data_IF_783865780858
#
_entry.id   IF_783865780858
#
_cell.length_a   1.000
_cell.length_b   1.000
_cell.length_c   1.000
_cell.angle_alpha   90.00
_cell.angle_beta   90.00
_cell.angle_gamma   90.00
#
_symmetry.space_group_name_H-M   'P 1'
#
loop_
_entity.id
_entity.type
_entity.pdbx_description
1 polymer ?
#
# COMPACT_ATOMS: atom_id res chain seq x y z
N UNK A 1 -9.41 -7.26 -13.65
CA UNK A 1 -9.64 -7.77 -12.17
C UNK A 1 -10.67 -6.76 -12.46
N UNK A 2 -11.62 -6.45 -11.40
CA UNK A 2 -12.80 -5.47 -10.86
C UNK A 2 -12.09 -5.27 -9.80
N UNK A 3 -12.91 -4.13 -9.06
CA UNK A 3 -12.36 -3.43 -7.64
C UNK A 3 -12.57 -5.15 -6.51
N UNK A 4 -13.63 -5.45 -6.73
CA UNK A 4 -13.85 -6.64 -5.38
C UNK A 4 -13.35 -8.10 -5.82
N UNK A 5 -12.49 -8.11 -6.70
CA UNK A 5 -11.57 -9.24 -7.37
C UNK A 5 -10.34 -8.66 -6.27
N UNK A 6 -10.07 -7.81 -6.83
CA UNK A 6 -8.74 -6.97 -5.85
C UNK A 6 -8.51 -7.34 -4.74
N UNK A 7 -9.94 -6.45 -3.74
CA UNK A 7 -10.33 -6.72 -2.44
C UNK A 7 -9.95 -7.87 -1.79
N UNK A 8 -10.59 -8.81 -2.94
CA UNK A 8 -10.64 -10.40 -2.03
C UNK A 8 -9.17 -11.09 -2.32
N UNK A 9 -8.75 -10.58 -3.99
CA UNK A 9 -7.18 -11.19 -3.87
C UNK A 9 -6.00 -10.67 -2.81
N UNK A 10 -6.27 -9.14 -2.56
CA UNK A 10 -5.22 -8.79 -1.41
C UNK A 10 -5.76 -9.59 -0.04
N UNK A 11 -6.76 -9.86 0.19
CA UNK A 11 -7.27 -10.39 0.93
C UNK A 11 -6.97 -11.62 1.41
N UNK A 12 -7.14 -12.76 0.59
CA UNK A 12 -6.28 -13.54 0.47
C UNK A 12 -5.20 -13.85 0.42
N UNK A 13 -4.17 -13.26 -0.18
CA UNK A 13 -2.53 -13.22 -0.04
C UNK A 13 -2.26 -13.00 1.61
N UNK A 14 -2.89 -12.00 2.43
CA UNK A 14 -2.67 -11.37 3.48
C UNK A 14 -2.57 -13.13 4.70
N UNK A 15 -4.27 -13.35 4.39
CA UNK A 15 -4.48 -14.60 4.73
C UNK A 15 -3.58 -15.87 4.97
N UNK A 16 -2.65 -16.04 3.39
CA UNK A 16 -1.38 -17.24 3.30
C UNK A 16 -0.42 -16.40 3.89
N UNK A 17 -0.31 -15.48 4.72
CA UNK A 17 0.54 -15.44 5.24
C UNK A 17 1.54 -14.40 4.84
N UNK A 18 1.66 -13.59 3.53
CA UNK A 18 2.13 -12.56 3.15
C UNK A 18 2.09 -11.33 3.89
N UNK A 19 2.50 -10.27 3.97
CA UNK A 19 2.16 -8.85 4.96
C UNK A 19 1.14 -8.41 4.40
N UNK A 20 1.07 -7.13 4.88
CA UNK A 20 0.13 -6.46 3.78
C UNK A 20 0.63 -5.56 3.12
N UNK A 21 1.74 -4.92 2.20
CA UNK A 21 2.43 -4.70 1.75
C UNK A 21 2.76 -5.70 0.52
N UNK A 22 3.23 -6.65 0.56
CA UNK A 22 2.59 -7.84 -0.35
C UNK A 22 1.33 -8.24 -0.69
N UNK A 23 0.83 -8.00 0.27
CA UNK A 23 -1.07 -8.17 -0.33
C UNK A 23 -1.56 -6.99 -1.15
N UNK A 24 -1.11 -6.30 -0.59
CA UNK A 24 -1.40 -5.10 -2.31
C UNK A 24 -1.09 -4.81 -3.22
N UNK A 25 0.28 -4.93 -3.55
CA UNK A 25 0.96 -5.31 -4.57
C UNK A 25 1.11 -6.80 -5.18
N UNK A 26 1.00 -7.14 -4.31
CA UNK A 26 0.24 -8.59 -4.82
C UNK A 26 -1.14 -8.50 -6.18
N UNK A 27 -1.80 -7.76 -5.15
CA UNK A 27 -3.01 -7.89 -5.90
C UNK A 27 -3.12 -6.52 -7.40
N UNK A 28 -1.89 -6.33 -7.37
CA UNK A 28 -1.93 -5.41 -8.81
C UNK A 28 -1.05 -5.95 -10.02
N UNK A 29 -0.29 -6.83 -9.75
CA UNK A 29 0.87 -7.72 -10.08
C UNK A 29 0.12 -7.90 -11.78
N UNK A 30 -1.16 -8.18 -12.26
CA UNK A 30 -1.60 -7.97 -13.58
C UNK A 30 -1.86 -6.57 -14.07
N UNK A 31 -1.11 -6.00 -13.68
CA UNK A 31 -1.40 -3.99 -14.60
C UNK A 31 0.21 -4.25 -14.64
N UNK A 32 1.10 -5.19 -14.52
CA UNK A 32 2.50 -4.66 -14.72
C UNK A 32 3.10 -6.05 -15.22
N UNK A 33 4.26 -6.02 -16.03
CA UNK A 33 5.06 -7.04 -16.11
C UNK A 33 6.36 -7.45 -15.22
N UNK A 34 5.52 -7.28 -13.96
CA UNK A 34 5.91 -8.11 -13.27
C UNK A 34 5.06 -9.52 -12.62
N UNK A 35 6.74 -10.78 -12.19
CA UNK A 35 6.41 -11.59 -11.53
C UNK A 35 5.49 -11.72 -10.23
N UNK A 36 4.63 -12.88 -9.73
CA UNK A 36 4.33 -12.33 -8.59
C UNK A 36 5.38 -13.07 -7.32
N UNK A 37 6.01 -13.79 -7.40
CA UNK A 37 7.55 -13.98 -6.78
C UNK A 37 8.04 -13.27 -6.73
N UNK A 38 8.57 -12.13 -7.87
CA UNK A 38 9.29 -10.84 -7.52
C UNK A 38 8.24 -9.76 -6.63
N UNK A 39 7.47 -9.77 -6.75
CA UNK A 39 6.70 -8.85 -5.98
C UNK A 39 7.10 -9.00 -4.61
N UNK A 40 6.20 -10.55 -4.43
CA UNK A 40 6.32 -10.86 -2.83
C UNK A 40 7.77 -10.70 -2.07
N UNK A 41 8.98 -10.97 -3.08
CA UNK A 41 10.45 -10.73 -2.92
C UNK A 41 10.50 -9.55 -2.61
N UNK A 42 10.44 -8.52 -2.96
CA UNK A 42 10.51 -6.90 -2.89
C UNK A 42 9.92 -6.68 -1.56
N UNK A 43 8.39 -6.87 -1.61
CA UNK A 43 8.03 -6.63 -0.56
C UNK A 43 7.81 -6.92 0.95
N UNK A 44 9.05 -7.88 0.90
CA UNK A 44 8.97 -8.89 2.16
C UNK A 44 9.33 -7.96 3.42
N UNK A 45 10.23 -7.49 2.89
CA UNK A 45 10.81 -6.64 4.50
C UNK A 45 9.69 -5.91 4.90
N UNK A 46 8.37 -5.50 4.16
CA UNK A 46 8.06 -3.92 4.51
C UNK A 46 6.62 -4.12 5.65
N UNK A 47 6.75 -5.83 5.94
CA UNK A 47 5.67 -6.18 7.20
C UNK A 47 5.59 -5.42 8.43
N UNK A 48 5.34 -5.32 9.35
CA UNK A 48 4.73 -3.96 10.77
C UNK A 48 5.49 -2.61 10.30
N UNK A 49 5.26 -2.35 8.91
CA UNK A 49 5.58 -0.74 9.15
C UNK A 49 7.18 -1.06 8.66
N UNK A 50 7.85 -1.67 7.71
CA UNK A 50 9.05 -1.83 7.34
C UNK A 50 10.19 -2.78 8.58
N UNK A 51 9.05 -4.03 8.80
CA UNK A 51 10.19 -4.96 9.65
C UNK A 51 9.82 -5.09 10.91
N UNK A 52 8.61 -4.62 11.58
CA UNK A 52 8.04 -4.54 12.91
C UNK A 52 8.18 -3.37 14.02
N UNK A 53 8.93 -2.06 13.00
CA UNK A 53 9.28 -0.67 13.27
C UNK A 53 8.42 -0.11 13.91
N UNK A 54 6.69 -0.49 13.61
CA UNK A 54 5.73 0.25 13.76
C UNK A 54 5.68 1.79 12.79
N UNK A 55 6.69 2.01 12.25
CA UNK A 55 6.74 3.23 11.40
C UNK A 55 5.33 3.12 10.34
N UNK A 56 5.66 3.52 8.90
CA UNK A 56 4.96 4.00 7.94
C UNK A 56 4.13 3.05 7.79
N UNK A 57 2.59 2.76 7.22
CA UNK A 57 1.65 1.62 7.49
C UNK A 57 2.34 0.80 6.18
N UNK A 58 2.16 -0.82 6.28
CA UNK A 58 2.82 -1.27 4.78
C UNK A 58 1.92 -1.36 3.82
N UNK A 59 0.53 -1.30 3.88
CA UNK A 59 -0.56 -1.10 2.92
C UNK A 59 0.30 0.43 2.02
N UNK A 60 -0.08 1.31 2.24
CA UNK A 60 0.60 2.49 1.65
C UNK A 60 2.20 2.15 1.21
N UNK A 61 3.11 1.61 1.85
CA UNK A 61 4.18 1.06 1.00
C UNK A 61 3.92 0.05 -0.24
N UNK A 62 2.99 -0.83 -0.37
CA UNK A 62 2.57 -1.50 -1.28
C UNK A 62 2.46 -0.58 -2.04
N UNK A 63 1.43 0.19 -2.26
CA UNK A 63 0.22 1.41 -2.94
C UNK A 63 1.59 2.01 -3.42
N UNK A 64 2.18 3.06 -3.14
CA UNK A 64 3.60 3.50 -3.16
C UNK A 64 4.72 2.39 -4.89
N UNK A 65 4.40 1.59 -4.14
CA UNK A 65 4.88 0.79 -4.90
C UNK A 65 4.27 0.37 -6.34
N UNK A 66 3.05 -0.10 -6.14
CA UNK A 66 2.01 0.08 -7.55
C UNK A 66 1.99 1.10 -8.43
N UNK A 67 1.78 2.29 -7.33
CA UNK A 67 1.82 3.84 -8.34
C UNK A 67 3.35 3.87 -9.09
N UNK A 68 4.55 3.22 -8.44
CA UNK A 68 5.19 3.70 -8.71
C UNK A 68 6.22 2.44 -10.66
N UNK A 69 5.22 1.44 -10.09
CA UNK A 69 5.13 0.22 -11.68
C UNK A 69 4.19 1.21 -12.61
N UNK A 70 3.05 1.67 -12.10
CA UNK A 70 2.36 2.20 -13.15
C UNK A 70 3.11 3.49 -14.25
N UNK A 71 3.68 4.33 -12.79
CA UNK A 71 3.66 5.81 -13.70
C UNK A 71 5.77 6.05 -13.90
N UNK A 72 5.99 5.11 -13.35
CA UNK A 72 7.85 5.25 -13.24
C UNK A 72 8.52 4.77 -14.83
N UNK A 73 9.86 4.62 -15.01
CA UNK A 73 10.41 5.08 -16.33
C UNK A 73 11.54 4.15 -16.21
N UNK A 74 11.88 3.51 -14.68
CA UNK A 74 13.40 3.41 -14.73
C UNK A 74 14.72 3.87 -14.97
N UNK A 75 14.67 5.03 -15.65
CA UNK A 75 15.56 6.04 -15.32
C UNK A 75 15.43 7.45 -14.23
N UNK A 76 16.52 7.94 -14.26
CA UNK A 76 16.67 9.20 -13.26
C UNK A 76 16.04 10.48 -14.36
N UNK A 77 15.23 10.24 -14.20
CA UNK A 77 14.07 11.37 -14.43
C UNK A 77 13.62 12.72 -13.37
N UNK A 78 14.17 13.47 -13.15
CA UNK A 78 13.00 14.64 -12.07
C UNK A 78 11.84 14.43 -12.24
N UNK A 79 11.44 14.83 -13.37
CA UNK A 79 9.77 15.25 -13.96
C UNK A 79 8.94 14.11 -13.09
N UNK A 80 9.15 13.18 -13.68
CA UNK A 80 8.74 11.61 -13.26
C UNK A 80 8.40 11.10 -12.42
N UNK A 81 10.04 11.50 -11.42
CA UNK A 81 10.03 11.07 -9.72
C UNK A 81 8.84 12.03 -9.34
N UNK A 82 8.97 13.66 -9.47
CA UNK A 82 8.28 14.00 -8.67
C UNK A 82 6.74 14.06 -9.53
N UNK A 83 6.40 13.47 -10.68
CA UNK A 83 4.96 13.33 -10.42
C UNK A 83 4.46 11.84 -10.24
N UNK A 84 5.42 11.04 -10.00
CA UNK A 84 5.20 9.79 -8.93
C UNK A 84 4.92 10.03 -7.43
N UNK A 85 5.63 10.92 -6.86
CA UNK A 85 5.79 11.55 -6.10
C UNK A 85 4.41 12.24 -5.07
N UNK A 86 3.96 12.93 -6.25
CA UNK A 86 2.78 13.68 -5.96
C UNK A 86 1.32 12.78 -5.57
N UNK A 87 1.65 11.36 -7.01
CA UNK A 87 0.15 10.83 -7.06
C UNK A 87 0.33 9.78 -5.46
N UNK A 88 1.48 9.18 -5.40
CA UNK A 88 2.06 8.80 -3.84
C UNK A 88 1.35 9.49 -2.76
N UNK A 89 2.49 10.78 -2.35
CA UNK A 89 1.52 11.60 -1.77
C UNK A 89 -0.08 12.08 -1.52
N UNK A 90 -0.68 11.83 -2.84
CA UNK A 90 -1.99 12.31 -2.75
C UNK A 90 -2.52 10.63 -2.05
N UNK A 91 -2.31 9.46 -1.98
CA UNK A 91 -3.04 8.17 -1.41
C UNK A 91 -2.92 8.45 -0.23
N UNK A 92 -1.19 8.82 0.08
CA UNK A 92 -1.14 9.01 1.90
C UNK A 92 -2.38 10.27 2.45
N UNK A 93 -2.24 11.19 2.15
CA UNK A 93 -3.26 12.12 2.41
C UNK A 93 -4.69 11.59 2.26
N UNK A 94 -5.10 10.63 1.11
CA UNK A 94 -7.09 10.46 1.42
C UNK A 94 -7.00 9.39 2.20
N UNK A 95 -5.60 8.83 2.85
CA UNK A 95 -5.72 7.55 3.44
C UNK A 95 -5.70 8.22 4.71
N UNK A 96 -4.80 8.91 4.87
CA UNK A 96 -4.40 9.63 6.41
C UNK A 96 -6.16 10.60 6.94
N UNK A 97 -6.72 11.30 5.36
CA UNK A 97 -7.93 11.57 6.15
C UNK A 97 -9.31 10.93 6.72
N UNK A 98 -9.29 9.46 6.17
CA UNK A 98 -9.87 8.41 6.81
C UNK A 98 -9.96 8.20 7.99
N UNK A 99 -8.15 8.16 8.42
CA UNK A 99 -7.54 7.23 9.69
C UNK A 99 -6.84 7.91 10.16
N UNK A 100 -6.31 9.14 10.28
CA UNK A 100 -6.28 10.27 11.12
C UNK A 100 -4.31 9.70 11.45
N UNK A 101 -3.67 8.91 10.76
CA UNK A 101 -2.56 8.64 10.69
C UNK A 101 -1.94 7.60 9.47
N UNK A 102 -0.65 8.14 9.13
CA UNK A 102 -0.03 6.95 7.91
C UNK A 102 0.76 5.80 8.81
N UNK A 103 0.94 5.56 10.18
CA UNK A 103 1.70 5.24 11.28
C UNK A 103 1.48 4.19 11.35
N UNK A 104 1.46 2.80 11.15
CA UNK A 104 1.59 1.25 11.59
C UNK A 104 1.06 1.35 13.14
N UNK A 105 2.18 1.83 14.31
CA UNK A 105 1.85 1.46 15.35
C UNK A 105 0.66 2.37 15.76
N UNK A 106 -0.01 3.62 15.41
CA UNK A 106 -0.73 4.42 15.59
C UNK A 106 -2.10 3.28 15.00
N UNK A 107 -2.12 3.42 14.24
CA UNK A 107 -2.93 2.71 13.30
C UNK A 107 -3.68 1.54 14.13
N UNK A 108 -2.76 0.94 14.32
CA UNK A 108 -3.08 -0.80 14.88
C UNK A 108 -3.14 -0.44 16.45
N UNK A 109 -2.93 0.99 17.00
CA UNK A 109 -3.36 1.21 18.24
C UNK A 109 -2.22 0.89 19.59
N UNK A 110 -1.14 0.09 18.85
CA UNK A 110 0.23 -0.38 19.47
C UNK A 110 1.12 0.64 19.94
N UNK A 111 1.11 2.16 19.42
CA UNK A 111 1.72 3.06 19.67
C UNK A 111 0.89 4.50 20.40
N UNK A 112 1.36 5.07 21.37
CA UNK A 112 0.45 5.93 21.59
C UNK A 112 0.48 7.18 20.77
N UNK A 113 -0.59 8.35 20.79
CA UNK A 113 -0.26 9.62 19.83
C UNK A 113 -1.31 10.32 20.18
N UNK A 114 -1.27 11.67 20.01
CA UNK A 114 -2.15 12.70 20.74
C UNK A 114 -2.83 13.05 19.48
N UNK A 115 -2.87 12.21 18.23
CA UNK A 115 -3.74 12.59 17.13
C UNK A 115 -5.17 11.57 17.68
N UNK A 116 -6.05 12.37 16.94
CA UNK A 116 -7.30 11.17 16.62
C UNK A 116 -7.53 9.71 15.32
N UNK A 117 -6.92 9.08 16.10
CA UNK A 117 -7.00 7.81 14.87
C UNK A 117 -8.08 7.13 15.08
N UNK A 118 -8.33 6.72 13.97
CA UNK A 118 -9.70 5.97 13.95
C UNK A 118 -9.19 4.49 13.11
N UNK A 119 -9.04 4.04 14.47
CA UNK A 119 -7.97 2.62 14.84
C UNK A 119 -8.71 1.36 14.04
N UNK A 120 -7.88 0.83 12.57
CA UNK A 120 -7.93 -0.13 12.17
C UNK A 120 -7.70 -1.45 12.47
N UNK A 121 -7.98 -2.79 11.26
CA UNK A 121 -7.07 -3.68 11.50
C UNK A 121 -6.57 -3.81 10.13
N UNK A 122 -5.15 -4.64 9.76
CA UNK A 122 -4.68 -4.83 8.72
C UNK A 122 -5.29 -4.94 7.20
N UNK A 123 -6.65 -5.70 7.93
CA UNK A 123 -7.59 -6.25 6.71
C UNK A 123 -8.00 -5.08 5.90
N UNK A 124 -9.11 -4.08 7.16
CA UNK A 124 -9.24 -3.09 6.81
C UNK A 124 -8.78 -2.06 6.31
N UNK A 125 -7.08 -2.19 6.62
CA UNK A 125 -6.36 -1.01 6.01
C UNK A 125 -5.96 -1.58 4.77
N UNK A 126 -6.32 -2.58 4.39
CA UNK A 126 -5.85 -3.36 2.77
C UNK A 126 -6.86 -2.89 2.09
N UNK A 127 -8.20 -2.97 2.17
CA UNK A 127 -9.11 -3.08 1.89
C UNK A 127 -9.48 -1.25 1.34
N UNK A 128 -8.95 -0.70 2.50
CA UNK A 128 -9.10 0.76 2.21
C UNK A 128 -7.90 1.32 1.04
N UNK A 129 -6.65 0.70 1.24
CA UNK A 129 -5.33 1.12 -0.14
C UNK A 129 -5.86 0.32 -1.40
N UNK A 130 -6.51 -0.69 -1.09
CA UNK A 130 -6.59 -1.12 -2.12
C UNK A 130 -8.46 -0.52 -3.23
N UNK A 131 -8.83 -0.09 -2.71
CA UNK A 131 -9.82 0.67 -3.34
C UNK A 131 -9.76 2.56 -3.59
N UNK A 132 -9.19 2.62 -2.72
CA UNK A 132 -8.63 3.88 -3.23
C UNK A 132 -7.33 4.09 -4.44
N UNK A 133 -6.62 3.09 -4.85
CA UNK A 133 -5.50 2.77 -5.44
C UNK A 133 -6.19 2.39 -7.09
N UNK A 134 -7.64 2.23 -7.27
CA UNK A 134 -8.60 1.85 -8.29
C UNK A 134 -8.86 3.05 -8.97
N UNK A 135 -8.54 4.43 -8.00
CA UNK A 135 -8.61 5.77 -8.56
C UNK A 135 -6.94 6.23 -9.46
N UNK A 136 -5.98 5.74 -8.97
CA UNK A 136 -4.74 5.92 -9.86
C UNK A 136 -4.11 4.60 -10.66
N UNK A 137 -4.80 3.67 -10.62
CA UNK A 137 -4.33 2.89 -11.72
C UNK A 137 -5.21 2.50 -12.42
N UNK A 138 -6.32 2.72 -12.33
CA UNK A 138 -7.74 1.87 -13.33
C UNK A 138 -8.20 3.35 -14.07
N UNK A 139 -8.17 3.36 -15.15
CA UNK A 139 -8.40 4.58 -15.95
C UNK A 139 -9.83 4.69 -16.30
#
# INVERSE_FOLDING_TARGET
MNIEERVKKAYDLHHMGYNCAQAVLGAYVDLFDLEMDQAMTIAYGFGGGVGMTREICGTLTGGAMALGLKYGKGEADVKQKKFVNEKVSALCKEFEASHGSVICGELLGIRKTDKEVNRATCDDLIEEVVRLLEKYLID
#
